data_IF_365772862367
#
_entry.id   IF_365772862367
#
_cell.length_a   1.000
_cell.length_b   1.000
_cell.length_c   1.000
_cell.angle_alpha   90.00
_cell.angle_beta   90.00
_cell.angle_gamma   90.00
#
_symmetry.space_group_name_H-M   'P 1'
#
loop_
_entity.id
_entity.type
_entity.pdbx_description
1 polymer ?
#
# COMPACT_ATOMS: atom_id res chain seq x y z
N UNK A 1 -12.42 18.84 0.85
CA UNK A 1 -12.86 17.48 0.37
C UNK A 1 -11.74 16.57 -0.13
N UNK A 2 -11.45 15.00 0.74
CA UNK A 2 -10.53 14.76 0.58
C UNK A 2 -11.58 13.57 -0.43
N UNK A 3 -10.97 13.68 -2.22
CA UNK A 3 -11.99 12.89 -3.39
C UNK A 3 -11.40 11.34 -3.20
N UNK A 4 -12.72 10.66 -3.36
CA UNK A 4 -13.69 9.29 -2.75
C UNK A 4 -12.04 9.04 -3.73
N UNK A 5 -11.11 8.14 -3.40
CA UNK A 5 -10.30 6.96 -4.25
C UNK A 5 -11.03 5.50 -4.04
N UNK A 6 -11.09 4.97 -5.48
CA UNK A 6 -11.59 4.12 -4.97
C UNK A 6 -10.09 2.65 -6.09
N UNK A 7 -10.03 1.94 -4.99
CA UNK A 7 -8.76 0.73 -5.39
C UNK A 7 -9.10 -0.38 -5.62
N UNK A 8 -8.75 -0.94 -6.77
CA UNK A 8 -9.32 -2.48 -7.65
C UNK A 8 -8.01 -2.92 -7.91
N UNK A 9 -8.43 -4.00 -7.81
CA UNK A 9 -6.95 -5.01 -7.32
C UNK A 9 -7.44 -6.00 -8.62
N UNK A 10 -6.54 -6.31 -9.48
CA UNK A 10 -6.95 -6.32 -10.76
C UNK A 10 -5.82 -7.61 -11.14
N UNK A 11 -4.88 -7.59 -10.20
CA UNK A 11 -3.75 -9.07 -10.01
C UNK A 11 -3.20 -9.65 -8.99
N UNK A 12 -3.97 -10.31 -8.13
CA UNK A 12 -3.51 -11.04 -7.49
C UNK A 12 -2.37 -12.57 -6.97
N UNK A 13 -1.41 -12.92 -6.20
CA UNK A 13 -1.10 -14.19 -6.43
C UNK A 13 -1.64 -14.61 -5.17
N UNK A 14 -1.06 -16.19 -4.66
CA UNK A 14 -1.57 -16.78 -3.29
C UNK A 14 -0.06 -16.23 -2.57
N UNK A 15 -0.64 -15.74 -1.58
CA UNK A 15 -0.30 -15.31 -0.40
C UNK A 15 0.06 -16.54 0.53
N UNK A 16 1.60 -16.81 0.59
CA UNK A 16 2.35 -18.00 0.97
C UNK A 16 3.06 -19.02 0.04
N UNK A 17 3.29 -18.99 -0.72
CA UNK A 17 4.78 -19.67 -1.52
C UNK A 17 5.46 -20.09 -0.48
N UNK A 18 5.72 -20.59 0.25
CA UNK A 18 7.46 -20.39 0.72
C UNK A 18 8.42 -20.05 -0.39
N UNK A 19 8.97 -18.79 -0.07
CA UNK A 19 10.17 -18.10 -1.09
C UNK A 19 9.59 -17.58 -2.13
N UNK A 20 8.84 -17.13 -2.13
CA UNK A 20 8.13 -16.72 -3.41
C UNK A 20 9.04 -14.87 -3.69
N UNK A 21 9.60 -15.09 -4.50
CA UNK A 21 10.71 -13.65 -4.83
C UNK A 21 9.82 -12.48 -5.71
N UNK A 22 9.98 -11.33 -6.08
CA UNK A 22 10.07 -10.26 -7.08
C UNK A 22 10.59 -10.74 -8.23
N UNK A 23 10.41 -9.49 -9.04
CA UNK A 23 10.84 -9.61 -10.52
C UNK A 23 12.81 -9.62 -10.29
N UNK A 24 12.98 -9.10 -9.20
CA UNK A 24 14.38 -9.03 -8.61
C UNK A 24 15.34 -10.04 -7.86
N UNK A 25 14.73 -11.20 -7.56
CA UNK A 25 14.85 -12.22 -6.76
C UNK A 25 14.76 -11.72 -5.04
N UNK A 26 14.34 -10.81 -5.11
CA UNK A 26 14.40 -10.24 -3.17
C UNK A 26 12.97 -11.51 -2.84
N UNK A 27 13.02 -11.55 -1.62
CA UNK A 27 12.22 -11.48 -0.76
C UNK A 27 11.02 -10.40 -0.44
N UNK A 28 9.63 -10.66 -1.05
CA UNK A 28 9.13 -9.61 -1.13
C UNK A 28 8.67 -9.57 0.33
N UNK A 29 9.04 -7.83 1.14
CA UNK A 29 8.69 -7.36 1.90
C UNK A 29 7.28 -6.80 2.05
N UNK A 30 6.66 -7.65 2.51
CA UNK A 30 5.33 -8.00 2.95
C UNK A 30 5.15 -6.97 3.62
N UNK A 31 4.97 -5.72 3.45
CA UNK A 31 4.93 -4.57 4.61
C UNK A 31 2.87 -4.86 4.59
N UNK A 32 2.43 -5.47 3.94
CA UNK A 32 0.88 -5.80 4.31
C UNK A 32 0.65 -6.88 5.19
N UNK A 33 -0.53 -6.38 6.48
CA UNK A 33 -0.76 -7.76 7.41
C UNK A 33 -2.27 -7.39 7.54
N UNK A 34 -2.81 -8.41 7.26
CA UNK A 34 -4.59 -8.52 7.63
C UNK A 34 -4.85 -8.96 8.96
N UNK A 35 -5.58 -8.24 9.59
CA UNK A 35 -6.41 -9.24 10.54
C UNK A 35 -7.84 -9.37 10.76
N UNK A 36 -8.11 -10.77 10.57
CA UNK A 36 -9.15 -11.15 10.00
C UNK A 36 -10.88 -10.97 11.15
N UNK A 37 -10.17 -10.99 12.35
CA UNK A 37 -11.31 -10.73 13.41
C UNK A 37 -11.72 -9.45 13.31
N UNK A 38 -11.10 -8.37 13.14
CA UNK A 38 -11.13 -6.82 12.68
C UNK A 38 -11.63 -6.59 11.55
N UNK A 39 -10.95 -7.21 10.74
CA UNK A 39 -11.24 -7.52 8.93
C UNK A 39 -10.50 -5.85 8.80
N UNK A 40 -9.06 -5.62 9.57
CA UNK A 40 -8.23 -4.48 9.38
C UNK A 40 -7.25 -4.89 8.71
N UNK A 41 -6.91 -4.28 7.63
CA UNK A 41 -4.72 -4.31 7.01
C UNK A 41 -4.51 -3.15 7.40
N UNK A 42 -3.28 -3.31 7.50
CA UNK A 42 -2.19 -2.39 7.92
C UNK A 42 -1.10 -2.47 6.66
N UNK A 43 -0.52 -1.55 6.33
CA UNK A 43 0.32 -1.53 5.35
C UNK A 43 1.61 -0.69 5.43
N UNK A 44 2.46 -0.48 5.24
CA UNK A 44 3.58 0.72 5.04
C UNK A 44 3.88 1.08 3.18
N UNK A 45 3.55 1.87 2.92
CA UNK A 45 2.85 2.64 1.56
C UNK A 45 3.94 3.95 1.19
N UNK A 46 4.65 3.00 0.42
CA UNK A 46 5.98 4.29 -0.56
C UNK A 46 4.96 5.08 -1.49
N UNK A 47 5.14 6.49 -1.68
CA UNK A 47 4.82 7.15 -2.76
C UNK A 47 5.77 7.69 -3.38
N UNK A 48 6.06 8.03 -5.28
CA UNK A 48 6.91 8.76 -5.51
C UNK A 48 6.39 9.83 -6.19
N UNK A 49 6.33 10.66 -5.90
CA UNK A 49 5.76 12.38 -6.56
C UNK A 49 7.10 12.36 -7.45
N UNK A 50 6.85 12.59 -8.97
CA UNK A 50 8.04 13.25 -9.76
C UNK A 50 7.31 14.74 -10.44
N UNK A 51 7.97 15.55 -9.50
CA UNK A 51 7.25 16.81 -9.84
C UNK A 51 8.65 17.69 -10.99
N UNK A 52 8.29 18.02 -12.38
CA UNK A 52 9.38 18.50 -12.85
C UNK A 52 9.62 20.18 -12.61
N UNK A 53 10.63 20.35 -11.88
CA UNK A 53 11.07 21.41 -12.05
C UNK A 53 12.32 22.02 -12.50
N UNK A 54 12.39 22.64 -13.61
CA UNK A 54 13.33 23.31 -14.53
C UNK A 54 13.78 22.18 -15.34
N UNK A 55 12.83 21.49 -15.79
CA UNK A 55 13.67 20.34 -16.60
C UNK A 55 13.86 18.66 -15.96
N UNK A 56 14.46 19.01 -14.77
CA UNK A 56 14.92 18.10 -13.63
C UNK A 56 13.53 17.29 -13.01
N UNK A 57 13.56 16.20 -13.06
CA UNK A 57 13.10 14.75 -12.11
C UNK A 57 13.57 14.59 -11.14
N UNK A 58 13.27 15.11 -10.41
CA UNK A 58 13.42 14.76 -9.07
C UNK A 58 12.51 14.21 -7.58
N UNK A 59 12.50 13.31 -7.89
CA UNK A 59 11.82 12.36 -6.90
C UNK A 59 11.06 12.56 -5.75
N UNK A 60 10.16 13.12 -4.96
CA UNK A 60 9.77 13.11 -4.12
C UNK A 60 9.18 11.68 -3.07
N UNK A 61 9.81 11.22 -2.05
CA UNK A 61 9.64 10.13 -1.99
C UNK A 61 8.74 10.27 -0.56
N UNK A 62 7.74 9.58 -0.02
CA UNK A 62 7.32 9.86 1.37
C UNK A 62 6.74 8.49 1.90
N UNK A 63 7.15 8.05 2.36
CA UNK A 63 6.43 7.00 3.40
C UNK A 63 5.48 6.68 4.42
N UNK A 64 4.42 6.13 4.56
CA UNK A 64 3.26 5.89 5.45
C UNK A 64 3.03 4.82 5.59
N UNK A 65 3.16 4.72 6.99
CA UNK A 65 1.87 3.70 7.81
C UNK A 65 0.22 3.94 7.22
N UNK A 66 -0.56 3.09 6.84
CA UNK A 66 -1.71 3.01 6.94
C UNK A 66 -2.57 1.74 7.58
N UNK A 67 -3.91 2.56 7.18
CA UNK A 67 -5.27 1.21 8.02
C UNK A 67 -6.00 1.35 7.10
N UNK A 68 -6.34 -0.22 6.90
CA UNK A 68 -7.67 -0.06 6.25
C UNK A 68 -8.79 -0.71 6.74
N UNK A 69 -10.14 -0.63 6.25
CA UNK A 69 -11.28 -1.46 7.31
C UNK A 69 -11.79 -1.99 5.86
N UNK A 70 -11.86 -3.48 5.82
CA UNK A 70 -12.62 -4.14 4.79
C UNK A 70 -14.29 -4.19 4.86
N UNK A 71 -14.66 -3.20 4.31
CA UNK A 71 -16.01 -2.64 4.39
C UNK A 71 -17.29 -3.52 3.24
N UNK A 72 -16.48 -4.53 2.43
CA UNK A 72 -17.33 -5.49 1.57
C UNK A 72 -16.28 -6.63 1.21
N UNK A 73 -16.55 -7.40 1.87
CA UNK A 73 -15.74 -8.86 1.73
C UNK A 73 -15.93 -9.46 0.53
N UNK A 74 -16.70 -9.49 -0.17
CA UNK A 74 -17.68 -10.37 -1.07
C UNK A 74 -16.45 -9.87 -2.85
N UNK A 75 -16.47 -8.69 -2.78
CA UNK A 75 -15.90 -7.57 -3.60
C UNK A 75 -14.57 -7.37 -2.96
N UNK A 76 -13.99 -7.30 -1.88
CA UNK A 76 -12.59 -6.85 -1.23
C UNK A 76 -12.53 -5.52 -1.46
N UNK A 77 -13.34 -4.39 -1.22
CA UNK A 77 -13.50 -3.39 -0.83
C UNK A 77 -12.43 -2.65 0.34
N UNK A 78 -11.97 -1.95 0.03
CA UNK A 78 -11.52 -1.56 1.88
C UNK A 78 -11.37 -0.11 1.50
N UNK A 79 -11.45 0.45 2.74
CA UNK A 79 -11.75 1.61 3.05
C UNK A 79 -10.62 2.24 4.12
N UNK A 80 -10.05 3.36 3.78
CA UNK A 80 -8.85 3.76 4.16
C UNK A 80 -9.17 4.42 5.79
N UNK A 81 -8.56 4.15 6.91
CA UNK A 81 -9.21 4.57 7.67
C UNK A 81 -8.07 5.40 8.44
N UNK A 82 -7.19 5.12 8.39
CA UNK A 82 -5.95 5.72 8.58
C UNK A 82 -4.88 6.08 7.84
N UNK A 83 -3.90 7.12 8.49
CA UNK A 83 -2.56 7.38 7.63
C UNK A 83 -1.54 7.98 8.26
N UNK A 84 -0.33 7.71 8.64
CA UNK A 84 0.30 8.79 9.08
C UNK A 84 1.52 8.72 8.30
N UNK A 85 2.31 10.02 7.80
CA UNK A 85 3.17 9.89 7.34
C UNK A 85 4.79 9.98 8.14
N UNK A 86 5.68 8.56 7.43
CA UNK A 86 6.74 8.30 8.22
C UNK A 86 7.99 9.44 7.73
N UNK A 87 8.13 10.17 8.57
CA UNK A 87 9.82 11.26 8.39
C UNK A 87 10.96 10.56 9.19
N UNK A 88 11.84 10.79 8.24
CA UNK A 88 12.82 10.34 8.92
C UNK A 88 13.52 11.31 10.24
N UNK A 89 14.09 10.79 11.01
CA UNK A 89 14.30 11.97 12.36
C UNK A 89 15.55 12.08 12.10
#
# INVERSE_FOLDING_TARGET
SPDDGTVQINKFREFNTIGALNENVELPDCSGKFETTTAVFTDTIETKLYPNFLGNLLPIVKTFETTFDLIDGDNLILKLSSYQELTAN
#
